data_IF_273497998355
#
_entry.id   IF_273497998355
#
_cell.length_a   1.000
_cell.length_b   1.000
_cell.length_c   1.000
_cell.angle_alpha   90.00
_cell.angle_beta   90.00
_cell.angle_gamma   90.00
#
_symmetry.space_group_name_H-M   'P 1'
#
loop_
_entity.id
_entity.type
_entity.pdbx_description
1 polymer ?
#
# COMPACT_ATOMS: atom_id res chain seq x y z
N UNK A 1 -11.54 27.61 -6.88
CA UNK A 1 -11.11 26.38 -8.08
C UNK A 1 -12.43 25.24 -7.37
N UNK A 2 -13.57 25.29 -8.38
CA UNK A 2 -14.93 24.80 -8.39
C UNK A 2 -14.51 23.32 -8.87
N UNK A 3 -13.88 22.25 -7.40
CA UNK A 3 -13.88 20.77 -8.20
C UNK A 3 -15.31 20.16 -8.42
N UNK A 4 -15.38 19.88 -9.75
CA UNK A 4 -16.61 19.02 -10.78
C UNK A 4 -16.59 17.74 -10.10
N UNK A 5 -17.18 17.09 -9.10
CA UNK A 5 -17.04 16.17 -8.45
C UNK A 5 -18.82 15.19 -8.65
N UNK A 6 -18.66 13.92 -8.65
CA UNK A 6 -19.69 13.52 -9.24
C UNK A 6 -20.32 13.16 -8.40
N UNK A 7 -21.80 12.58 -8.40
CA UNK A 7 -22.27 12.40 -6.77
C UNK A 7 -22.23 11.71 -6.55
N UNK A 8 -22.26 10.75 -5.13
CA UNK A 8 -22.03 9.41 -4.49
C UNK A 8 -22.52 8.30 -4.91
N UNK A 9 -24.02 8.62 -5.94
CA UNK A 9 -24.82 7.63 -6.31
C UNK A 9 -24.40 7.10 -7.76
N UNK A 10 -23.43 7.73 -8.26
CA UNK A 10 -22.65 7.08 -9.40
C UNK A 10 -21.58 7.04 -9.30
N UNK A 11 -20.98 6.81 -7.82
CA UNK A 11 -19.48 6.51 -7.77
C UNK A 11 -19.81 5.03 -6.91
N UNK A 12 -18.80 3.94 -7.27
CA UNK A 12 -18.65 3.31 -6.31
C UNK A 12 -17.58 3.16 -5.09
N UNK A 13 -16.78 3.99 -5.21
CA UNK A 13 -15.81 4.57 -4.51
C UNK A 13 -16.14 6.37 -3.98
N UNK A 14 -16.13 6.42 -2.84
CA UNK A 14 -15.69 7.55 -1.87
C UNK A 14 -14.77 8.41 -2.80
N UNK A 15 -13.38 7.40 -2.25
CA UNK A 15 -12.05 8.03 -2.88
C UNK A 15 -11.33 6.46 -3.42
N UNK A 16 -10.37 6.81 -4.19
CA UNK A 16 -9.22 5.79 -4.84
C UNK A 16 -7.82 6.42 -4.59
N UNK A 17 -6.83 5.63 -4.10
CA UNK A 17 -5.44 5.88 -3.71
C UNK A 17 -4.44 5.54 -5.23
N UNK A 18 -3.63 5.90 -5.66
CA UNK A 18 -2.52 5.21 -6.23
C UNK A 18 -1.55 5.43 -5.11
N UNK A 19 -0.35 4.59 -5.38
CA UNK A 19 0.75 4.65 -4.89
C UNK A 19 1.54 3.02 -4.16
N UNK A 20 2.41 3.27 -3.98
CA UNK A 20 2.97 2.30 -3.31
C UNK A 20 2.66 1.77 -1.51
N UNK A 21 2.04 0.46 -1.23
CA UNK A 21 2.26 -0.04 -0.01
C UNK A 21 3.42 -0.84 0.03
N UNK A 22 4.21 -1.17 1.45
CA UNK A 22 5.41 -1.52 1.63
C UNK A 22 5.16 -2.45 2.94
N UNK A 23 5.58 -3.45 2.86
CA UNK A 23 5.65 -4.20 4.21
C UNK A 23 6.51 -3.40 5.20
N UNK A 24 5.97 -2.91 6.33
CA UNK A 24 6.57 -2.20 7.38
C UNK A 24 6.79 -3.27 8.33
N UNK A 25 8.30 -3.26 8.27
CA UNK A 25 8.72 -3.88 9.91
C UNK A 25 9.13 -3.21 11.10
N UNK A 26 8.83 -3.38 11.70
CA UNK A 26 8.83 -2.47 13.49
C UNK A 26 9.62 -3.56 14.10
N UNK A 27 10.96 -3.17 14.68
CA UNK A 27 11.44 -4.04 16.03
C UNK A 27 10.80 -3.73 17.51
N UNK A 28 9.71 -3.08 17.30
CA UNK A 28 9.53 -2.74 18.64
C UNK A 28 10.10 -1.42 19.46
N UNK A 29 10.67 -1.83 20.74
CA UNK A 29 11.24 -0.42 21.08
C UNK A 29 12.86 -0.88 21.33
N UNK A 30 12.83 -1.92 20.59
CA UNK A 30 14.64 -2.20 20.04
C UNK A 30 15.20 -1.61 19.12
N UNK A 31 16.09 -2.18 18.29
CA UNK A 31 16.43 -1.06 17.21
C UNK A 31 16.67 -2.29 16.37
N UNK A 32 16.74 -1.53 14.95
CA UNK A 32 16.97 -2.60 13.85
C UNK A 32 18.02 -3.59 13.69
N UNK A 33 19.19 -2.99 13.75
CA UNK A 33 20.41 -3.91 13.98
C UNK A 33 20.48 -4.92 15.16
N UNK A 34 19.53 -4.33 15.90
CA UNK A 34 19.76 -5.87 16.85
C UNK A 34 18.65 -6.45 16.95
N UNK A 35 17.47 -6.25 16.57
CA UNK A 35 16.04 -6.90 16.40
C UNK A 35 16.21 -8.33 15.63
N UNK A 36 15.91 -9.22 16.56
CA UNK A 36 15.74 -10.53 16.09
C UNK A 36 13.78 -11.38 15.72
N UNK A 37 13.22 -10.11 15.88
CA UNK A 37 11.61 -10.09 15.48
C UNK A 37 11.19 -8.86 14.79
N UNK A 38 10.36 -8.95 13.77
CA UNK A 38 9.51 -7.47 13.71
C UNK A 38 8.39 -7.93 14.13
N UNK A 39 7.30 -7.13 13.97
CA UNK A 39 6.06 -6.85 13.75
C UNK A 39 5.76 -6.05 12.28
N UNK A 40 4.67 -7.11 11.87
CA UNK A 40 4.32 -6.43 10.51
C UNK A 40 3.69 -5.65 10.48
N UNK A 41 3.41 -4.72 9.33
CA UNK A 41 2.26 -3.64 9.37
C UNK A 41 2.20 -3.66 7.35
N UNK A 42 1.49 -3.21 7.03
CA UNK A 42 1.20 -2.63 5.62
C UNK A 42 1.25 -1.29 5.97
N UNK A 43 1.65 -0.17 4.60
CA UNK A 43 1.81 1.11 5.18
C UNK A 43 2.58 1.83 3.65
N UNK A 44 1.86 2.80 3.03
CA UNK A 44 2.07 3.79 1.88
C UNK A 44 1.40 5.24 2.41
N UNK A 45 2.17 6.42 1.96
CA UNK A 45 1.52 7.60 2.51
C UNK A 45 -0.10 7.52 1.34
N UNK A 46 -0.14 7.33 0.46
CA UNK A 46 -1.73 7.30 0.03
C UNK A 46 -2.65 6.21 0.52
N UNK A 47 -1.98 5.02 1.06
CA UNK A 47 -2.67 4.09 1.38
C UNK A 47 -3.33 4.13 2.21
N UNK A 48 -2.26 5.33 3.77
CA UNK A 48 -2.61 5.34 4.84
C UNK A 48 -3.97 6.45 4.93
N UNK A 49 -3.77 7.13 3.95
CA UNK A 49 -5.43 8.55 3.56
C UNK A 49 -6.29 7.27 3.12
N UNK A 50 -6.37 6.56 2.60
CA UNK A 50 -7.63 5.93 2.29
C UNK A 50 -7.94 4.96 3.00
N UNK A 51 -6.97 4.05 3.82
CA UNK A 51 -6.99 3.69 5.09
C UNK A 51 -8.07 4.22 6.24
N UNK A 52 -7.54 5.48 6.36
CA UNK A 52 -8.24 6.83 7.57
C UNK A 52 -9.59 6.84 7.01
N UNK A 53 -9.88 7.30 5.69
CA UNK A 53 -11.04 7.08 5.53
C UNK A 53 -12.17 6.73 5.35
N UNK A 54 -11.34 5.37 5.26
CA UNK A 54 -12.58 3.75 5.13
C UNK A 54 -12.42 4.00 6.83
N UNK A 55 -11.49 3.37 7.84
CA UNK A 55 -11.87 3.33 9.09
C UNK A 55 -12.50 4.60 10.16
N UNK A 56 -12.35 5.81 9.77
CA UNK A 56 -12.59 6.77 10.16
C UNK A 56 -14.07 7.70 10.27
N UNK A 57 -14.18 7.60 8.71
CA UNK A 57 -15.66 7.91 7.85
C UNK A 57 -16.41 7.01 7.37
N UNK A 58 -15.90 6.10 7.61
CA UNK A 58 -16.70 4.59 6.87
C UNK A 58 -16.81 4.76 5.57
N UNK A 59 -15.98 6.07 4.43
CA UNK A 59 -16.30 5.82 3.27
C UNK A 59 -16.05 4.35 2.44
N UNK A 60 -16.26 4.65 1.60
CA UNK A 60 -15.81 3.39 0.54
C UNK A 60 -14.44 3.73 -0.18
N UNK A 61 -13.24 2.46 0.23
CA UNK A 61 -12.04 3.28 -0.35
C UNK A 61 -11.55 1.97 -1.41
N UNK A 62 -11.11 2.53 -2.29
CA UNK A 62 -9.89 1.40 -2.84
C UNK A 62 -8.66 1.66 -2.75
N UNK A 63 -7.90 0.65 -3.09
CA UNK A 63 -5.75 1.63 -3.27
C UNK A 63 -5.34 0.82 -4.84
N UNK A 64 -5.02 1.82 -5.81
CA UNK A 64 -4.73 1.26 -6.87
C UNK A 64 -2.69 1.34 -6.40
N UNK A 65 -2.23 -0.27 -6.84
CA UNK A 65 -0.77 -0.72 -6.25
C UNK A 65 -0.73 -1.92 -7.35
N UNK A 66 0.60 -2.17 -7.43
CA UNK A 66 1.25 -3.42 -8.20
C UNK A 66 1.83 -4.71 -6.35
N UNK A 67 1.48 -5.56 -6.85
CA UNK A 67 2.31 -6.57 -6.22
C UNK A 67 2.80 -7.47 -6.87
N UNK A 68 4.43 -7.64 -6.23
CA UNK A 68 4.69 -9.39 -6.35
C UNK A 68 3.57 -10.45 -6.14
N UNK A 69 3.48 -11.47 -7.44
CA UNK A 69 2.64 -12.33 -6.83
C UNK A 69 3.43 -13.82 -5.96
N UNK A 70 3.67 -13.33 -4.51
CA UNK A 70 3.91 -14.26 -4.09
C UNK A 70 3.00 -14.12 -2.50
N UNK A 71 3.99 -14.94 -1.10
CA UNK A 71 2.97 -15.51 0.01
C UNK A 71 3.89 -13.44 0.84
N UNK A 72 4.66 -12.86 0.62
CA UNK A 72 4.23 -11.50 1.06
C UNK A 72 3.87 -10.19 0.17
N UNK A 73 3.05 -10.47 -0.95
CA UNK A 73 2.62 -9.76 -1.77
C UNK A 73 0.96 -9.87 -0.87
N UNK A 74 0.25 -11.47 -0.54
CA UNK A 74 -0.61 -11.94 0.06
C UNK A 74 -0.75 -11.70 1.01
N UNK A 75 0.21 -11.52 1.94
CA UNK A 75 -0.16 -10.58 3.74
C UNK A 75 -0.07 -9.61 3.57
N UNK A 76 0.27 -8.81 2.32
CA UNK A 76 0.08 -7.47 2.77
C UNK A 76 -1.76 -6.84 2.06
N UNK A 77 -2.09 -7.82 1.25
CA UNK A 77 -3.33 -7.68 0.76
C UNK A 77 -4.11 -7.96 1.79
N UNK A 78 -4.14 -9.14 2.50
CA UNK A 78 -4.71 -9.57 3.83
C UNK A 78 -4.53 -8.62 4.96
N UNK A 79 -3.77 -7.82 5.35
CA UNK A 79 -3.54 -6.76 5.78
C UNK A 79 -4.65 -5.74 5.45
N UNK A 80 -4.16 -5.22 4.07
CA UNK A 80 -5.57 -4.30 3.22
C UNK A 80 -7.12 -4.35 3.66
N UNK A 81 -7.62 -5.25 3.47
CA UNK A 81 -8.65 -6.33 3.47
C UNK A 81 -9.29 -6.00 5.05
N UNK A 82 -8.42 -6.85 6.24
CA UNK A 82 -8.35 -5.70 7.66
C UNK A 82 -8.62 -4.19 7.67
N UNK A 83 -7.84 -3.53 7.28
CA UNK A 83 -7.82 -2.16 7.08
C UNK A 83 -9.52 -1.86 6.16
N UNK A 84 -9.93 -2.78 6.12
CA UNK A 84 -11.48 -2.40 5.38
C UNK A 84 -11.35 -2.00 3.56
N UNK A 85 -10.35 -1.84 3.48
CA UNK A 85 -9.96 -0.95 1.64
C UNK A 85 -10.40 -1.94 0.21
N UNK A 86 -10.78 -1.64 -0.33
CA UNK A 86 -10.99 -2.57 -1.59
C UNK A 86 -9.39 -3.00 -2.16
N UNK A 87 -9.03 -4.45 -2.26
CA UNK A 87 -8.35 -4.63 -3.17
C UNK A 87 -8.34 -5.23 -4.47
N UNK A 88 -9.57 -4.59 -5.20
CA UNK A 88 -9.72 -5.22 -6.66
C UNK A 88 -8.86 -4.60 -7.81
N UNK A 89 -8.43 -3.20 -6.76
CA UNK A 89 -7.61 -2.79 -8.14
C UNK A 89 -6.22 -2.99 -8.14
N UNK A 90 -5.70 -3.71 -7.23
CA UNK A 90 -4.46 -4.27 -7.22
C UNK A 90 -4.09 -5.19 -8.76
N UNK A 91 -2.95 -4.53 -9.02
CA UNK A 91 -1.83 -5.45 -10.41
C UNK A 91 -1.42 -6.36 -9.90
N UNK A 92 -1.69 -7.80 -10.27
CA UNK A 92 -0.43 -8.82 -9.31
C UNK A 92 0.66 -9.08 -10.70
N UNK A 93 1.95 -8.86 -10.40
CA UNK A 93 3.13 -9.03 -10.91
C UNK A 93 4.01 -10.24 -10.88
N UNK A 94 4.03 -11.24 -12.09
CA UNK A 94 4.95 -12.42 -11.52
C UNK A 94 5.98 -12.03 -10.98
N UNK A 95 6.65 -13.06 -10.16
CA UNK A 95 7.90 -12.44 -10.07
C UNK A 95 9.03 -13.93 -10.21
N UNK A 96 10.08 -13.99 -10.08
CA UNK A 96 10.91 -14.84 -10.38
C UNK A 96 11.13 -15.61 -8.52
N UNK A 97 10.98 -15.67 -7.78
CA UNK A 97 10.86 -15.69 -6.05
C UNK A 97 12.52 -15.19 -5.77
N UNK A 98 13.38 -14.27 -6.60
CA UNK A 98 14.53 -14.06 -5.81
C UNK A 98 14.25 -12.40 -6.17
N UNK A 99 13.34 -11.37 -6.69
CA UNK A 99 13.64 -10.55 -6.45
C UNK A 99 14.09 -9.57 -7.91
N UNK A 100 14.53 -10.22 -9.04
CA UNK A 100 14.98 -9.75 -10.07
C UNK A 100 14.16 -9.19 -10.83
N UNK A 101 12.88 -9.71 -11.40
CA UNK A 101 12.03 -9.42 -12.32
C UNK A 101 11.29 -8.49 -11.49
N UNK A 102 10.68 -8.49 -10.28
CA UNK A 102 10.23 -7.83 -9.14
C UNK A 102 9.74 -8.19 -8.18
N UNK A 103 9.84 -7.33 -6.73
CA UNK A 103 9.18 -7.83 -5.52
C UNK A 103 8.57 -7.15 -4.77
N UNK A 104 8.50 -7.21 -3.83
CA UNK A 104 7.32 -6.14 -2.81
C UNK A 104 8.26 -5.00 -2.03
N UNK A 105 7.86 -3.48 -1.69
CA UNK A 105 8.74 -3.26 -1.10
C UNK A 105 8.62 -3.64 0.82
N UNK A 106 9.93 -3.30 0.89
CA UNK A 106 10.27 -3.27 2.45
C UNK A 106 10.65 -1.62 3.08
N UNK A 107 9.76 -1.96 4.58
CA UNK A 107 10.63 -0.48 4.89
C UNK A 107 10.85 -1.37 6.35
N UNK A 108 11.83 -1.03 7.14
CA UNK A 108 11.82 -1.13 8.68
C UNK A 108 11.91 0.13 9.09
N UNK A 109 11.46 0.59 10.29
CA UNK A 109 10.88 1.34 10.72
C UNK A 109 11.20 1.55 12.56
N UNK A 110 12.23 2.10 12.64
CA UNK A 110 12.61 2.11 14.41
C UNK A 110 11.88 3.45 14.93
N UNK A 111 11.21 3.28 16.39
CA UNK A 111 10.68 4.18 16.90
C UNK A 111 11.73 5.01 17.37
N UNK A 112 11.41 6.43 17.71
CA UNK A 112 12.14 7.22 18.34
C UNK A 112 11.50 7.16 20.24
N UNK A 113 12.81 7.67 20.57
CA UNK A 113 12.31 7.53 22.29
C UNK A 113 13.17 8.64 22.94
N UNK A 114 12.18 9.28 23.62
CA UNK A 114 13.23 10.75 24.36
C UNK A 114 14.20 11.46 23.21
N UNK A 115 15.57 11.49 24.28
CA UNK A 115 16.68 11.52 23.16
C UNK A 115 17.16 10.89 21.62
N UNK A 116 16.48 9.91 21.72
CA UNK A 116 17.36 8.58 20.24
C UNK A 116 15.72 9.28 19.47
N UNK A 117 16.37 10.24 17.84
CA UNK A 117 15.32 10.38 17.26
C UNK A 117 14.94 8.20 16.16
N UNK A 118 14.37 8.90 15.41
CA UNK A 118 13.59 7.39 15.00
C UNK A 118 14.31 7.18 13.62
N UNK A 119 14.45 5.70 13.09
CA UNK A 119 15.33 5.82 12.38
C UNK A 119 14.30 4.47 10.82
N UNK A 120 14.53 5.06 9.66
CA UNK A 120 13.87 4.47 8.49
C UNK A 120 14.84 3.72 8.03
N UNK A 121 14.88 2.59 7.10
CA UNK A 121 15.71 1.67 6.54
C UNK A 121 14.21 1.38 5.52
N UNK A 122 14.54 2.36 4.19
CA UNK A 122 13.88 1.73 3.00
C UNK A 122 14.56 0.94 2.32
N UNK A 123 13.80 -0.33 1.58
CA UNK A 123 14.00 -1.19 0.78
C UNK A 123 13.11 -1.45 -0.49
N UNK A 124 13.53 -1.08 -1.08
CA UNK A 124 12.14 -0.24 -2.18
C UNK A 124 12.37 0.04 -3.80
N UNK A 125 14.11 -0.60 -3.73
CA UNK A 125 14.43 -0.96 -5.33
C UNK A 125 13.45 -1.97 -6.25
N UNK A 126 13.49 -1.98 -7.29
CA UNK A 126 12.52 -3.08 -8.20
C UNK A 126 11.61 -3.61 -7.59
N UNK A 127 10.67 -2.95 -7.47
CA UNK A 127 9.03 -3.35 -6.56
C UNK A 127 8.20 -3.25 -7.90
N UNK A 128 7.04 -4.30 -7.36
CA UNK A 128 5.87 -4.45 -8.58
C UNK A 128 5.46 -3.32 -9.37
N UNK A 129 5.10 -2.23 -7.98
CA UNK A 129 4.78 -0.35 -8.68
C UNK A 129 5.79 0.12 -9.36
N UNK A 130 7.07 -0.06 -9.28
CA UNK A 130 8.23 0.97 -9.70
C UNK A 130 8.46 0.12 -10.91
N UNK A 131 8.01 -1.15 -11.51
CA UNK A 131 8.39 -1.80 -12.56
C UNK A 131 6.74 -1.69 -13.59
N UNK A 132 5.41 -1.15 -12.31
CA UNK A 132 4.17 -0.95 -13.76
C UNK A 132 4.37 0.60 -14.44
N UNK A 133 3.75 0.30 -15.11
CA UNK A 133 3.13 1.27 -16.07
C UNK A 133 1.91 1.96 -16.11
N UNK A 134 1.62 2.72 -16.34
CA UNK A 134 0.22 3.15 -17.00
C UNK A 134 -0.76 2.24 -17.55
N UNK A 135 -0.32 0.99 -18.50
CA UNK A 135 -0.63 0.26 -19.39
C UNK A 135 -1.15 -0.76 -18.61
N UNK A 136 -1.00 -0.81 -17.44
CA UNK A 136 -1.04 -2.12 -16.67
C UNK A 136 -2.19 -1.54 -15.72
N UNK A 137 -3.13 -0.63 -15.58
CA UNK A 137 -3.98 0.01 -15.31
C UNK A 137 -5.24 0.08 -16.10
N UNK A 138 -6.57 -0.09 -15.43
CA UNK A 138 -8.05 -0.33 -16.28
C UNK A 138 -7.92 1.33 -15.97
N UNK A 139 -7.42 2.44 -16.31
CA UNK A 139 -7.73 4.13 -15.69
C UNK A 139 -8.80 4.54 -16.47
N UNK A 140 -9.42 3.84 -17.61
CA UNK A 140 -10.88 4.04 -18.17
C UNK A 140 -11.73 3.74 -17.36
N UNK A 141 -11.70 2.15 -17.13
CA UNK A 141 -12.27 1.66 -16.09
C UNK A 141 -12.72 2.39 -14.35
N UNK A 142 -11.52 2.57 -14.20
CA UNK A 142 -11.38 3.01 -12.95
C UNK A 142 -12.25 4.31 -12.57
N UNK A 143 -11.87 5.68 -13.60
CA UNK A 143 -12.05 6.86 -13.19
C UNK A 143 -13.55 6.69 -14.48
N UNK A 144 -14.07 5.79 -15.29
CA UNK A 144 -15.20 6.03 -15.94
C UNK A 144 -16.36 5.78 -15.17
N UNK A 145 -15.81 4.16 -14.66
CA UNK A 145 -17.45 3.22 -14.86
C UNK A 145 -17.24 2.97 -12.68
N UNK A 146 -16.20 3.44 -12.46
CA UNK A 146 -16.16 3.04 -10.58
C UNK A 146 -16.38 4.46 -10.28
N UNK A 147 -15.94 5.56 -10.93
CA UNK A 147 -16.22 6.64 -9.77
C UNK A 147 -15.88 8.01 -10.88
#
# INVERSE_FOLDING_TARGET
MNLNLRPKSECKYDAVSLGEVMLRLDPGEGRIRTARSFRAWEGGGEYNVVRGLRKCFKLDTAVITAFADNEVGMLMEDFICQGGVDTSLIKWMKTDGIGRICRNGLNFTERGFGIRGAVGCSDRANTAISKATPEDFDFDYIFGELG
#
